data_IF_464236640953
#
_entry.id   IF_464236640953
#
_cell.length_a   1.000
_cell.length_b   1.000
_cell.length_c   1.000
_cell.angle_alpha   90.00
_cell.angle_beta   90.00
_cell.angle_gamma   90.00
#
_symmetry.space_group_name_H-M   'P 1'
#
loop_
_entity.id
_entity.type
_entity.pdbx_description
1 polymer ?
#
# COMPACT_ATOMS: atom_id res chain seq x y z
N UNK A 1 1.99 12.22 -3.74
CA UNK A 1 2.58 11.16 -3.77
C UNK A 1 2.59 10.40 -4.87
N UNK A 2 3.25 10.14 -5.71
CA UNK A 2 3.11 9.09 -6.96
C UNK A 2 2.98 7.87 -6.83
N UNK A 3 2.54 6.81 -7.97
CA UNK A 3 2.37 5.47 -6.92
C UNK A 3 3.50 4.69 -7.15
N UNK A 4 4.78 5.26 -7.63
CA UNK A 4 6.00 4.43 -7.61
C UNK A 4 6.31 4.93 -6.08
N UNK A 5 6.39 6.12 -5.15
CA UNK A 5 6.64 6.58 -4.33
C UNK A 5 5.73 5.35 -3.27
N UNK A 6 4.52 5.28 -3.38
CA UNK A 6 3.77 4.75 -2.31
C UNK A 6 4.06 2.86 -2.69
N UNK A 7 4.01 2.69 -3.45
CA UNK A 7 4.45 1.09 -4.06
C UNK A 7 5.81 0.87 -2.83
N UNK A 8 6.74 1.82 -3.01
CA UNK A 8 8.19 1.78 -2.46
C UNK A 8 8.29 1.68 -1.03
N UNK A 9 7.10 3.00 -0.28
CA UNK A 9 6.89 3.01 0.72
C UNK A 9 6.02 1.51 1.57
N UNK A 10 5.06 1.40 1.28
CA UNK A 10 4.16 0.20 1.61
C UNK A 10 5.12 -0.76 1.63
N UNK A 11 6.04 -1.23 0.58
CA UNK A 11 6.92 -2.28 0.45
C UNK A 11 7.98 -2.67 1.94
N UNK A 12 7.85 -1.01 2.45
CA UNK A 12 8.99 -0.79 3.88
C UNK A 12 8.40 -1.15 4.64
N UNK A 13 7.20 -0.46 5.15
CA UNK A 13 6.42 -0.94 6.01
C UNK A 13 6.02 -2.36 6.12
N UNK A 14 5.53 -2.79 5.20
CA UNK A 14 5.00 -4.58 5.47
C UNK A 14 6.43 -5.10 5.91
N UNK A 15 7.87 -4.39 5.68
CA UNK A 15 8.78 -5.39 6.68
C UNK A 15 8.69 -5.05 7.75
N UNK A 16 8.95 -3.65 7.95
CA UNK A 16 9.27 -3.14 9.70
C UNK A 16 8.11 -2.95 10.34
N UNK A 17 6.73 -3.28 10.06
CA UNK A 17 5.71 -3.47 10.61
C UNK A 17 5.01 -4.52 10.68
N UNK A 18 5.64 -5.98 10.17
CA UNK A 18 5.05 -6.83 9.83
C UNK A 18 3.67 -7.06 9.30
N UNK A 19 3.19 -6.03 8.37
CA UNK A 19 1.37 -6.39 7.71
C UNK A 19 2.03 -7.28 6.57
N UNK A 20 0.68 -8.05 6.15
CA UNK A 20 0.80 -8.59 4.82
C UNK A 20 0.51 -8.07 3.41
N UNK A 21 0.10 -8.67 2.60
CA UNK A 21 -1.06 -8.19 1.40
C UNK A 21 -2.78 -7.97 2.07
N UNK A 22 -3.05 -8.99 2.83
CA UNK A 22 -4.26 -9.19 3.24
C UNK A 22 -4.97 -7.92 3.86
N UNK A 23 -3.85 -7.15 4.71
CA UNK A 23 -4.00 -6.22 5.65
C UNK A 23 -4.14 -5.08 4.68
N UNK A 24 -3.36 -4.96 4.03
CA UNK A 24 -3.25 -3.93 3.26
C UNK A 24 -4.33 -3.46 2.04
N UNK A 25 -5.07 -4.99 1.45
CA UNK A 25 -6.39 -4.88 0.82
C UNK A 25 -7.48 -4.44 1.53
N UNK A 26 -7.42 -5.04 2.88
CA UNK A 26 -8.35 -4.37 3.60
C UNK A 26 -8.26 -3.23 3.95
N UNK A 27 -7.51 -2.52 3.95
CA UNK A 27 -7.30 -1.10 4.45
C UNK A 27 -7.90 -0.11 3.24
N UNK A 28 -7.30 -0.70 2.11
CA UNK A 28 -7.43 0.25 0.83
C UNK A 28 -8.77 -0.27 0.41
N UNK A 29 -9.17 -0.86 0.80
CA UNK A 29 -10.93 -1.45 0.06
C UNK A 29 -10.58 -2.36 -1.17
N UNK A 30 -9.35 -2.95 -1.23
CA UNK A 30 -9.19 -4.09 -2.49
C UNK A 30 -9.74 -5.18 -2.25
N UNK A 31 -9.79 -6.25 -3.62
CA UNK A 31 -11.14 -7.12 -3.37
C UNK A 31 -10.26 -8.48 -2.40
N UNK A 32 -8.90 -8.14 -2.38
CA UNK A 32 -7.89 -9.62 -1.83
C UNK A 32 -6.27 -9.20 -1.66
N UNK A 33 -6.03 -10.31 -1.63
CA UNK A 33 -4.16 -9.82 -0.92
C UNK A 33 -3.32 -9.95 -2.31
N UNK A 34 -4.20 -10.96 -3.30
CA UNK A 34 -3.93 -10.74 -4.87
C UNK A 34 -3.38 -9.43 -5.23
N UNK A 35 -4.52 -9.05 -5.36
CA UNK A 35 -4.07 -7.39 -5.81
C UNK A 35 -3.75 -6.74 -5.33
N UNK A 36 -3.47 -6.47 -4.18
CA UNK A 36 -2.13 -6.33 -3.38
C UNK A 36 -0.70 -6.40 -3.79
N UNK A 37 -0.73 -7.38 -4.00
CA UNK A 37 0.52 -8.09 -4.65
C UNK A 37 0.64 -7.51 -6.06
N UNK A 38 -0.12 -7.71 -6.82
CA UNK A 38 -0.29 -6.91 -8.32
C UNK A 38 0.20 -5.62 -8.34
N UNK A 39 -0.97 -4.83 -7.43
CA UNK A 39 -0.44 -3.33 -7.55
C UNK A 39 0.85 -3.06 -7.00
N UNK A 40 1.40 -3.75 -5.60
CA UNK A 40 2.90 -3.45 -5.63
C UNK A 40 4.16 -4.43 -6.87
N UNK A 41 3.78 -5.14 -7.52
CA UNK A 41 4.37 -5.38 -8.47
C UNK A 41 4.46 -4.61 -9.95
N UNK A 42 3.79 -3.46 -9.93
CA UNK A 42 3.62 -2.32 -10.95
C UNK A 42 2.91 -2.90 -12.00
N UNK A 43 1.71 -3.50 -11.62
CA UNK A 43 0.72 -4.55 -12.49
C UNK A 43 -0.35 -3.44 -13.43
N UNK A 44 -1.02 -3.15 -12.27
CA UNK A 44 -1.98 -1.82 -12.46
C UNK A 44 -1.98 -0.43 -11.43
N UNK A 45 -2.61 0.47 -11.63
CA UNK A 45 -2.83 1.41 -11.48
C UNK A 45 -3.90 1.52 -10.46
N UNK A 46 -3.48 2.45 -9.21
CA UNK A 46 -4.46 2.43 -8.31
C UNK A 46 -6.12 3.84 -8.98
N UNK A 47 -7.16 3.26 -8.26
CA UNK A 47 -7.74 4.62 -8.29
C UNK A 47 -7.65 5.98 -7.15
N UNK A 48 -7.95 6.88 -7.94
CA UNK A 48 -7.67 8.47 -6.81
C UNK A 48 -7.87 7.70 -5.92
N UNK A 49 -9.12 7.28 -5.04
CA UNK A 49 -9.75 7.10 -3.50
C UNK A 49 -8.73 5.94 -2.98
N UNK A 50 -8.13 4.84 -3.66
CA UNK A 50 -7.42 3.73 -3.37
C UNK A 50 -5.88 4.44 -2.84
N UNK A 51 -5.37 5.33 -3.78
CA UNK A 51 -3.95 5.93 -3.60
C UNK A 51 -4.21 7.10 -2.19
N UNK A 52 -5.37 7.63 -1.80
CA UNK A 52 -5.48 8.56 -1.18
C UNK A 52 -5.62 7.59 0.40
N UNK A 53 -6.32 6.43 0.27
CA UNK A 53 -6.60 5.25 1.51
C UNK A 53 -4.99 4.43 1.25
N UNK A 54 -4.58 4.70 0.49
CA UNK A 54 -2.78 4.25 0.96
C UNK A 54 -1.88 5.48 1.08
N UNK A 55 -2.35 6.36 0.97
CA UNK A 55 -1.44 7.65 1.54
C UNK A 55 -1.34 7.74 3.12
N UNK A 56 -2.77 7.57 3.39
CA UNK A 56 -3.37 7.73 5.19
C UNK A 56 -2.40 6.59 5.80
N UNK A 57 -2.28 5.18 4.76
CA UNK A 57 -1.24 3.89 5.90
C UNK A 57 -0.44 4.55 5.84
N UNK A 58 0.74 4.99 4.40
CA UNK A 58 1.82 5.39 4.91
C UNK A 58 1.59 6.13 5.90
N UNK A 59 1.14 7.57 5.94
CA UNK A 59 1.18 8.68 6.95
C UNK A 59 0.93 7.37 8.64
N UNK A 60 0.11 7.13 8.72
CA UNK A 60 -0.23 6.18 10.05
C UNK A 60 1.01 5.23 10.55
N UNK A 61 1.55 4.46 9.41
CA UNK A 61 2.90 3.74 10.25
C UNK A 61 3.96 4.12 9.62
N UNK A 62 4.01 4.78 8.33
CA UNK A 62 5.89 5.48 8.00
C UNK A 62 6.44 5.99 9.61
N UNK A 63 7.56 5.73 9.79
CA UNK A 63 8.12 6.27 10.97
C UNK A 63 9.32 6.89 10.00
N UNK A 64 9.76 7.80 10.57
CA UNK A 64 10.86 8.93 10.46
C UNK A 64 11.49 9.17 10.93
N UNK A 65 12.60 8.78 11.48
CA UNK A 65 13.77 9.44 12.55
C UNK A 65 14.05 10.78 12.63
#
# INVERSE_FOLDING_TARGET
MNQKDIIQKLKIIKIICDIDNQFIADYLGMTNARSVANFLHGDYLLSQEKRRKAEELISDLWFEP
#
